data_IF_424865861619
#
_entry.id   IF_424865861619
#
_cell.length_a   1.000
_cell.length_b   1.000
_cell.length_c   1.000
_cell.angle_alpha   90.00
_cell.angle_beta   90.00
_cell.angle_gamma   90.00
#
_symmetry.space_group_name_H-M   'P 1'
#
loop_
_entity.id
_entity.type
_entity.pdbx_description
1 polymer ?
#
# COMPACT_ATOMS: atom_id res chain seq x y z
N UNK A 1 -6.30 -8.30 -4.07
CA UNK A 1 -4.44 -8.11 -3.13
C UNK A 1 -3.78 -6.85 -3.96
N UNK A 2 -3.87 -6.89 -5.15
CA UNK A 2 -3.17 -5.46 -5.95
C UNK A 2 -3.82 -4.01 -5.33
N UNK A 3 -5.19 -4.27 -5.27
CA UNK A 3 -5.72 -3.02 -4.62
C UNK A 3 -5.66 -2.58 -3.21
N UNK A 4 -5.17 -3.35 -2.44
CA UNK A 4 -4.23 -3.07 -1.58
C UNK A 4 -3.53 -2.54 -1.30
N UNK A 5 -2.54 -3.05 -2.22
CA UNK A 5 -0.86 -2.52 -2.37
C UNK A 5 -1.15 -1.11 -2.89
N UNK A 6 -1.84 -1.05 -3.22
CA UNK A 6 -1.64 0.66 -3.76
C UNK A 6 -2.53 1.70 -3.16
N UNK A 7 -3.32 1.36 -2.38
CA UNK A 7 -3.59 2.16 -1.00
C UNK A 7 -5.24 3.02 -1.55
N UNK A 8 -5.46 3.22 -3.17
CA UNK A 8 -5.96 4.00 -3.71
C UNK A 8 -7.60 3.92 -3.01
N UNK A 9 -8.25 4.82 -2.32
CA UNK A 9 -9.42 5.17 -2.07
C UNK A 9 -9.57 5.39 -0.43
N UNK A 10 -8.31 4.49 0.43
CA UNK A 10 -7.90 4.81 1.03
C UNK A 10 -7.67 5.78 1.80
N UNK A 11 -7.21 6.77 1.55
CA UNK A 11 -6.90 7.84 1.99
C UNK A 11 -5.70 7.66 2.91
N UNK A 12 -4.69 6.85 2.79
CA UNK A 12 -3.31 6.53 3.42
C UNK A 12 -1.93 7.32 2.40
N UNK A 13 -2.25 7.05 1.29
CA UNK A 13 -1.19 7.98 0.05
C UNK A 13 -1.26 9.45 0.39
N UNK A 14 -2.29 9.78 0.45
CA UNK A 14 -2.28 11.38 0.57
C UNK A 14 -1.37 11.75 1.91
N UNK A 15 -1.57 10.64 2.92
CA UNK A 15 -0.98 11.15 4.13
C UNK A 15 0.65 11.05 3.95
N UNK A 16 0.89 10.14 3.48
CA UNK A 16 2.49 9.97 3.37
C UNK A 16 3.00 11.16 1.60
N UNK A 17 1.86 11.76 0.74
CA UNK A 17 2.64 12.36 0.31
C UNK A 17 2.23 13.81 0.48
N UNK A 18 1.59 14.15 1.67
CA UNK A 18 1.22 15.26 2.30
C UNK A 18 2.80 15.56 3.02
N UNK A 19 3.67 14.63 3.95
CA UNK A 19 5.07 14.86 4.10
C UNK A 19 6.05 15.13 2.82
N UNK A 20 5.92 15.27 2.09
CA UNK A 20 6.69 15.90 1.00
C UNK A 20 6.94 17.13 1.11
N UNK A 21 8.17 17.44 0.75
CA UNK A 21 9.06 19.03 0.58
C UNK A 21 8.94 19.47 -0.32
N UNK A 22 7.39 19.96 -0.98
CA UNK A 22 7.61 20.67 -2.18
C UNK A 22 6.62 21.83 -2.35
N UNK A 23 6.86 22.96 -3.03
CA UNK A 23 6.14 24.08 -3.48
C UNK A 23 4.53 24.05 -4.08
N UNK A 24 4.98 22.96 -4.93
CA UNK A 24 3.97 22.32 -6.03
C UNK A 24 2.96 21.11 -5.90
N UNK A 25 1.70 21.25 -5.07
CA UNK A 25 1.17 20.43 -4.93
C UNK A 25 0.89 19.34 -5.86
N UNK A 26 0.38 20.12 -6.83
CA UNK A 26 -0.23 19.43 -7.98
C UNK A 26 1.31 18.62 -8.74
N UNK A 27 2.36 18.87 -8.63
CA UNK A 27 3.11 17.78 -8.90
C UNK A 27 3.61 16.62 -8.07
N UNK A 28 3.46 16.15 -6.70
CA UNK A 28 3.11 15.78 -5.92
C UNK A 28 2.01 14.83 -6.29
N UNK A 29 1.00 15.13 -6.29
CA UNK A 29 -0.35 14.80 -7.11
C UNK A 29 0.28 13.60 -8.31
N UNK A 30 0.98 14.50 -9.21
CA UNK A 30 1.24 13.72 -10.12
C UNK A 30 2.12 12.15 -9.80
N UNK A 31 3.52 12.21 -8.82
CA UNK A 31 4.02 11.05 -8.88
C UNK A 31 3.32 10.46 -8.24
N UNK A 32 2.34 10.68 -7.18
CA UNK A 32 1.22 9.58 -6.86
C UNK A 32 0.19 8.42 -7.56
N UNK A 33 -0.29 9.76 -9.10
CA UNK A 33 -0.30 8.71 -9.97
C UNK A 33 0.56 7.70 -10.81
N UNK A 34 1.60 7.96 -10.99
CA UNK A 34 2.97 7.56 -11.38
C UNK A 34 2.94 6.03 -10.85
N UNK A 35 2.92 6.65 -9.29
CA UNK A 35 2.88 5.71 -8.31
C UNK A 35 2.39 4.20 -8.55
N UNK A 36 0.86 4.53 -8.26
CA UNK A 36 -0.40 3.82 -8.10
C UNK A 36 -0.68 3.34 -10.18
N UNK A 37 0.28 3.50 -11.11
CA UNK A 37 0.39 3.02 -12.40
C UNK A 37 1.17 2.20 -12.20
N UNK A 38 2.99 2.00 -11.64
CA UNK A 38 3.58 1.22 -11.45
C UNK A 38 3.68 0.70 -10.80
N UNK A 39 2.84 0.50 -9.39
CA UNK A 39 2.37 -0.65 -8.70
C UNK A 39 1.54 -1.71 -9.23
N UNK A 40 0.31 -0.91 -10.05
CA UNK A 40 -0.79 -2.15 -10.35
C UNK A 40 -0.78 -2.81 -11.34
N UNK A 41 -0.55 -1.64 -12.54
CA UNK A 41 -0.62 -2.20 -13.86
C UNK A 41 0.47 -2.96 -14.67
N UNK A 42 2.14 -2.55 -13.95
CA UNK A 42 3.41 -2.85 -14.43
C UNK A 42 3.64 -4.03 -13.36
N UNK A 43 3.64 -3.95 -12.15
CA UNK A 43 4.11 -4.79 -11.18
C UNK A 43 2.62 -6.11 -10.81
N UNK A 44 1.42 -5.71 -10.67
CA UNK A 44 0.92 -6.39 -10.58
C UNK A 44 0.69 -7.28 -12.04
N UNK A 45 0.79 -6.70 -13.17
CA UNK A 45 0.64 -7.40 -14.10
C UNK A 45 1.90 -8.42 -14.34
N UNK A 46 2.79 -8.10 -14.43
CA UNK A 46 4.21 -8.54 -14.43
C UNK A 46 3.85 -9.83 -13.76
N UNK A 47 3.73 -9.66 -12.35
CA UNK A 47 3.08 -10.85 -11.34
C UNK A 47 2.29 -11.57 -11.68
N UNK A 48 0.92 -11.48 -11.89
CA UNK A 48 0.27 -12.63 -12.98
C UNK A 48 0.51 -13.31 -14.04
N UNK A 49 1.50 -12.69 -14.97
CA UNK A 49 2.13 -13.16 -16.06
C UNK A 49 3.01 -13.93 -15.58
N UNK A 50 3.46 -13.51 -14.98
CA UNK A 50 4.82 -14.75 -14.21
C UNK A 50 3.78 -16.11 -13.78
N UNK A 51 3.08 -16.31 -13.24
CA UNK A 51 2.43 -16.91 -12.39
C UNK A 51 1.44 -17.82 -13.79
N UNK A 52 0.66 -17.29 -14.57
CA UNK A 52 0.23 -17.77 -16.04
C UNK A 52 1.25 -18.62 -16.57
N UNK A 53 2.39 -18.08 -16.71
CA UNK A 53 3.39 -18.47 -17.83
C UNK A 53 3.84 -19.79 -17.08
N UNK A 54 4.59 -19.79 -16.17
CA UNK A 54 5.35 -20.92 -15.49
C UNK A 54 4.81 -22.49 -15.08
N UNK A 55 3.43 -22.44 -15.32
CA UNK A 55 2.97 -23.60 -15.82
C UNK A 55 2.64 -24.54 -14.20
N UNK A 56 2.78 -23.15 -13.00
CA UNK A 56 2.41 -23.94 -11.90
C UNK A 56 0.61 -23.81 -11.40
N UNK A 57 0.11 -25.49 -10.57
CA UNK A 57 -1.35 -25.50 -10.56
C UNK A 57 -2.23 -24.39 -10.09
N UNK A 58 -2.84 -23.56 -10.52
CA UNK A 58 -3.58 -22.75 -9.72
C UNK A 58 -5.02 -23.26 -9.61
N UNK A 59 -5.08 -23.26 -7.71
CA UNK A 59 -6.19 -24.39 -7.42
C UNK A 59 -7.24 -22.91 -7.43
N UNK A 60 -8.43 -23.30 -7.89
CA UNK A 60 -9.81 -22.39 -8.07
C UNK A 60 -10.33 -22.49 -6.20
N UNK A 61 -10.29 -21.54 -5.52
CA UNK A 61 -10.67 -21.35 -4.30
C UNK A 61 -10.09 -21.62 -3.15
N UNK A 62 -8.37 -22.22 -3.45
CA UNK A 62 -7.50 -21.86 -2.89
C UNK A 62 -6.65 -20.40 -2.12
N UNK A 63 -6.93 -20.10 -0.86
CA UNK A 63 -6.00 -18.92 -0.89
C UNK A 63 -4.97 -18.73 -0.99
N UNK A 64 -4.79 -18.28 -2.09
CA UNK A 64 -2.83 -18.37 -3.15
C UNK A 64 -2.39 -16.87 -2.08
N UNK A 65 -1.59 -17.42 -1.40
CA UNK A 65 -0.52 -16.81 -0.80
C UNK A 65 0.60 -16.31 -1.96
N UNK A 66 1.75 -15.62 -0.95
CA UNK A 66 3.33 -15.58 -1.65
C UNK A 66 3.83 -16.47 -2.33
N UNK A 67 3.18 -18.04 -1.68
CA UNK A 67 3.77 -19.06 -2.18
C UNK A 67 3.34 -19.39 -3.33
N UNK A 68 2.52 -19.03 -4.01
CA UNK A 68 2.09 -19.47 -5.56
C UNK A 68 2.96 -18.24 -6.41
N UNK A 69 3.19 -17.23 -5.75
CA UNK A 69 4.53 -16.51 -6.82
C UNK A 69 5.38 -16.91 -6.84
N UNK A 70 6.27 -17.12 -5.36
CA UNK A 70 7.55 -18.10 -5.34
C UNK A 70 7.41 -19.03 -6.28
N UNK A 71 6.57 -19.93 -6.36
CA UNK A 71 6.53 -21.26 -6.76
C UNK A 71 6.90 -20.64 -8.50
N UNK A 72 6.10 -20.05 -8.95
CA UNK A 72 6.31 -19.85 -10.23
C UNK A 72 7.26 -19.12 -10.72
N UNK A 73 8.18 -18.31 -9.79
CA UNK A 73 9.46 -17.87 -9.99
C UNK A 73 10.52 -19.07 -10.02
N UNK A 74 10.33 -20.07 -8.95
CA UNK A 74 11.03 -21.18 -8.54
C UNK A 74 11.20 -21.85 -9.93
N UNK A 75 10.09 -22.09 -10.67
CA UNK A 75 10.21 -23.10 -11.40
C UNK A 75 10.51 -22.57 -12.82
N UNK A 76 10.68 -21.54 -13.32
CA UNK A 76 11.45 -20.87 -14.68
C UNK A 76 12.69 -20.50 -13.91
N UNK A 77 13.30 -20.10 -12.65
CA UNK A 77 14.71 -19.72 -12.65
C UNK A 77 15.79 -20.70 -11.49
N UNK A 78 14.22 -21.88 -10.93
CA UNK A 78 15.55 -22.71 -10.24
C UNK A 78 15.14 -22.21 -8.98
N UNK A 79 15.75 -23.02 -7.25
CA UNK A 79 15.52 -23.11 -6.70
C UNK A 79 16.19 -21.90 -5.70
N UNK A 80 17.07 -21.08 -6.09
CA UNK A 80 18.00 -19.86 -5.66
C UNK A 80 16.99 -18.41 -5.63
N UNK A 81 16.34 -18.57 -6.34
CA UNK A 81 14.91 -17.53 -6.34
C UNK A 81 14.23 -17.57 -5.70
N UNK A 82 14.41 -18.84 -4.36
CA UNK A 82 13.29 -18.82 -3.89
C UNK A 82 13.83 -18.06 -2.40
N UNK A 83 15.23 -17.69 -2.04
CA UNK A 83 16.37 -16.77 -1.40
C UNK A 83 15.97 -15.22 -1.36
N UNK A 84 16.07 -15.01 -2.92
CA UNK A 84 15.94 -13.95 -3.54
C UNK A 84 14.72 -13.05 -3.37
N UNK A 85 13.37 -14.25 -3.27
CA UNK A 85 11.70 -13.60 -2.96
C UNK A 85 11.77 -13.74 -1.25
N UNK A 86 12.35 -14.55 -1.09
CA UNK A 86 11.80 -14.40 0.62
C UNK A 86 13.03 -12.98 1.03
N UNK A 87 13.89 -12.60 0.76
CA UNK A 87 14.15 -11.21 0.80
C UNK A 87 13.88 -10.23 0.46
N UNK A 88 13.76 -10.03 -0.88
CA UNK A 88 12.72 -9.22 -1.18
C UNK A 88 11.04 -9.11 -0.14
N UNK A 89 10.80 -9.73 -0.10
CA UNK A 89 9.46 -9.81 1.19
C UNK A 89 9.78 -9.83 1.93
N UNK A 90 10.73 -9.68 2.53
CA UNK A 90 11.26 -9.23 4.19
C UNK A 90 11.24 -7.73 4.17
N UNK A 91 11.83 -7.33 2.48
CA UNK A 91 12.13 -5.58 2.59
C UNK A 91 10.60 -4.87 2.56
N UNK A 92 9.71 -5.90 1.32
CA UNK A 92 8.51 -5.71 1.18
C UNK A 92 7.60 -5.09 2.80
N UNK A 93 7.82 -6.43 3.90
CA UNK A 93 6.96 -6.33 4.80
C UNK A 93 7.54 -5.28 5.69
N UNK A 94 9.01 -4.71 5.78
CA UNK A 94 10.05 -3.91 6.63
C UNK A 94 8.94 -2.63 6.01
N UNK A 95 9.26 -2.23 4.80
CA UNK A 95 9.21 -0.98 4.28
C UNK A 95 7.52 -0.61 4.46
N UNK A 96 6.36 -1.59 4.57
CA UNK A 96 4.69 -1.43 4.87
C UNK A 96 4.54 -0.48 6.34
N UNK A 97 5.19 -1.72 7.38
CA UNK A 97 5.62 -1.49 8.88
C UNK A 97 5.92 -0.04 9.08
N UNK A 98 6.61 0.45 8.43
CA UNK A 98 7.16 1.83 8.57
C UNK A 98 6.37 2.78 7.87
N UNK A 99 5.54 2.63 6.68
CA UNK A 99 4.70 3.31 5.97
C UNK A 99 3.74 3.25 6.96
N UNK A 100 2.60 2.40 7.66
CA UNK A 100 1.60 2.30 8.05
C UNK A 100 1.55 3.31 9.13
N UNK A 101 3.08 2.88 10.26
CA UNK A 101 3.17 3.34 11.11
C UNK A 101 3.46 4.36 11.20
N UNK A 102 3.47 5.31 9.99
CA UNK A 102 3.62 6.99 9.72
C UNK A 102 2.31 7.66 9.54
N UNK A 103 1.19 6.28 8.85
CA UNK A 103 0.20 7.00 8.66
C UNK A 103 -0.58 6.65 10.09
N UNK A 104 -0.35 5.72 11.31
CA UNK A 104 -1.41 5.76 12.27
C UNK A 104 -0.33 6.77 13.39
N UNK A 105 0.66 6.97 13.16
CA UNK A 105 1.45 8.35 14.02
C UNK A 105 0.56 9.27 13.81
N UNK A 106 0.56 9.78 12.41
CA UNK A 106 -0.20 11.15 11.89
C UNK A 106 -1.30 11.10 12.29
N UNK A 107 -2.41 10.11 12.50
CA UNK A 107 -3.44 10.08 13.06
C UNK A 107 -3.75 9.83 14.45
N UNK A 108 -3.06 9.40 15.08
CA UNK A 108 -3.03 10.01 16.64
C UNK A 108 -2.51 10.86 16.91
N UNK A 109 -1.32 11.65 16.50
CA UNK A 109 -0.96 13.17 16.91
C UNK A 109 -2.57 13.91 16.40
N UNK A 110 -2.81 14.19 15.82
CA UNK A 110 -4.34 14.27 15.11
C UNK A 110 -5.64 14.13 16.01
N UNK A 111 -5.48 13.23 16.21
CA UNK A 111 -6.82 13.40 17.48
C UNK A 111 -6.74 13.13 18.93
N UNK A 112 -5.32 13.39 19.11
CA UNK A 112 -5.33 13.26 20.73
C UNK A 112 -3.77 14.59 20.95
N UNK A 113 -2.75 13.79 20.42
CA UNK A 113 -1.44 14.75 20.16
C UNK A 113 -0.02 14.41 20.02
N UNK A 114 0.97 15.00 19.89
CA UNK A 114 2.35 14.74 19.38
C UNK A 114 2.78 13.54 20.45
N UNK A 115 2.42 14.20 21.63
CA UNK A 115 2.82 13.04 23.28
C UNK A 115 2.51 11.99 23.18
N UNK A 116 1.42 10.83 22.25
CA UNK A 116 0.81 10.21 22.21
C UNK A 116 1.63 9.37 21.13
N UNK A 117 2.50 9.79 20.71
CA UNK A 117 3.35 9.10 19.28
C UNK A 117 3.90 8.13 19.84
N UNK A 118 4.76 8.12 20.70
CA UNK A 118 5.64 6.98 21.39
C UNK A 118 5.30 6.14 22.08
N UNK A 119 4.08 6.03 22.95
CA UNK A 119 3.09 5.05 23.27
C UNK A 119 2.65 3.90 22.46
N UNK A 120 2.13 5.03 21.29
CA UNK A 120 1.46 4.42 20.16
C UNK A 120 2.41 3.68 19.11
N UNK A 121 3.03 4.17 18.66
CA UNK A 121 4.63 3.18 17.98
C UNK A 121 5.36 1.93 18.68
N UNK A 122 5.15 2.01 20.23
CA UNK A 122 5.39 0.82 21.01
C UNK A 122 4.65 -0.09 21.11
N UNK A 123 2.85 0.14 21.25
CA UNK A 123 2.25 -0.82 21.21
C UNK A 123 2.01 -1.41 19.21
N UNK A 124 2.37 -0.47 18.41
CA UNK A 124 2.05 -0.69 17.38
C UNK A 124 3.12 -1.55 16.64
N UNK A 125 4.25 -1.89 17.51
CA UNK A 125 5.61 -2.32 17.01
C UNK A 125 5.29 -4.25 17.67
N UNK A 126 4.95 -4.05 19.02
CA UNK A 126 4.47 -5.33 19.59
C UNK A 126 2.94 -5.79 18.85
N UNK A 127 1.93 -5.08 18.41
CA UNK A 127 1.00 -5.69 17.45
C UNK A 127 1.32 -5.99 16.81
N UNK A 128 2.55 -5.83 15.43
CA UNK A 128 2.83 -6.15 14.46
C UNK A 128 4.00 -7.63 14.97
N UNK A 129 4.68 -7.56 15.62
CA UNK A 129 4.54 -8.91 16.30
C UNK A 129 4.20 -9.90 16.58
N UNK A 130 2.77 -9.63 17.32
CA UNK A 130 1.65 -10.53 17.94
C UNK A 130 1.02 -11.02 16.46
N UNK A 131 0.89 -9.92 15.37
CA UNK A 131 0.29 -10.59 13.98
C UNK A 131 1.14 -11.62 13.12
N UNK A 132 2.48 -11.70 13.50
CA UNK A 132 2.91 -12.49 12.94
C UNK A 132 2.61 -14.29 13.70
N UNK A 133 2.23 -14.11 14.51
CA UNK A 133 1.58 -15.84 15.05
C UNK A 133 0.25 -15.67 14.70
N UNK A 134 -0.31 -15.02 14.53
CA UNK A 134 -1.98 -15.13 14.36
C UNK A 134 -2.65 -15.87 12.53
N UNK A 135 -3.71 -16.29 12.59
CA UNK A 135 -4.05 -16.61 11.68
C UNK A 135 -4.04 -16.03 10.64
N UNK A 136 -3.51 -16.05 9.22
CA UNK A 136 -3.67 -15.01 7.99
C UNK A 136 -4.86 -15.05 7.84
N UNK A 137 -5.77 -16.13 7.45
CA UNK A 137 -7.04 -15.86 6.79
C UNK A 137 -8.14 -14.53 7.93
N UNK A 138 -8.10 -14.80 9.11
CA UNK A 138 -8.30 -14.16 9.65
C UNK A 138 -8.14 -12.16 10.27
N UNK A 139 -6.66 -12.20 9.64
CA UNK A 139 -5.80 -10.96 9.66
C UNK A 139 -6.59 -10.47 8.63
N UNK A 140 -6.51 -11.24 7.30
CA UNK A 140 -6.79 -10.72 5.96
C UNK A 140 -8.90 -10.15 6.02
N UNK A 141 -9.25 -11.06 6.70
CA UNK A 141 -10.67 -10.06 7.08
C UNK A 141 -10.90 -9.24 8.02
N UNK A 142 -10.07 -9.15 8.51
CA UNK A 142 -9.91 -7.68 9.62
C UNK A 142 -9.62 -6.73 8.65
N UNK A 143 -8.39 -6.97 7.98
CA UNK A 143 -7.67 -5.71 7.15
C UNK A 143 -8.94 -4.89 6.35
N UNK A 144 -9.67 -6.29 5.16
CA UNK A 144 -10.55 -6.18 4.37
C UNK A 144 -11.76 -5.20 4.97
N UNK A 145 -12.01 -5.57 5.81
CA UNK A 145 -13.47 -4.49 7.05
C UNK A 145 -13.08 -3.30 6.76
N UNK A 146 -11.85 -3.30 7.44
CA UNK A 146 -11.19 -2.31 8.33
C UNK A 146 -10.91 -0.94 6.47
N UNK A 147 -10.64 -1.82 5.51
CA UNK A 147 -10.38 -1.04 4.66
C UNK A 147 -11.46 -0.36 3.71
N UNK A 148 -12.28 -1.19 3.70
CA UNK A 148 -13.54 -0.89 3.26
C UNK A 148 -14.21 0.02 4.55
N UNK A 149 -14.01 0.70 5.71
CA UNK A 149 -14.90 1.61 6.25
C UNK A 149 -13.75 2.58 6.29
N UNK A 150 -12.48 2.61 5.57
CA UNK A 150 -11.51 3.73 5.44
C UNK A 150 -11.90 4.76 4.47
N UNK A 151 -12.26 3.85 3.40
CA UNK A 151 -12.60 4.31 2.32
C UNK A 151 -13.92 5.25 2.06
N UNK A 152 -14.75 4.98 2.59
CA UNK A 152 -16.03 5.96 2.83
C UNK A 152 -15.51 7.44 3.25
N UNK A 153 -14.61 7.30 4.80
CA UNK A 153 -14.53 9.06 4.73
C UNK A 153 -13.97 9.78 3.90
N UNK A 154 -12.52 8.98 3.18
CA UNK A 154 -11.93 9.12 1.87
C UNK A 154 -12.78 9.86 1.05
N UNK A 155 -13.25 8.68 0.28
CA UNK A 155 -14.69 9.38 -0.74
C UNK A 155 -15.12 10.63 -0.74
N UNK A 156 -15.74 10.66 0.82
CA UNK A 156 -16.70 12.28 0.88
C UNK A 156 -15.27 13.11 0.58
N UNK A 157 -14.41 13.13 1.43
CA UNK A 157 -13.35 14.25 1.38
C UNK A 157 -12.97 14.80 0.20
N UNK A 158 -12.48 13.29 -0.75
CA UNK A 158 -11.76 13.84 -2.09
C UNK A 158 -13.11 14.35 -2.70
N UNK A 159 -14.15 14.16 -2.98
CA UNK A 159 -15.60 14.59 -3.65
C UNK A 159 -15.66 16.22 -2.94
N UNK A 160 -15.78 16.24 -1.69
CA UNK A 160 -15.47 17.57 -1.57
C UNK A 160 -14.32 18.83 -1.98
N UNK A 161 -13.17 18.07 -2.03
CA UNK A 161 -12.23 18.83 -2.26
C UNK A 161 -11.30 18.74 -3.77
N UNK A 162 -12.42 18.05 -4.93
CA UNK A 162 -12.35 18.11 -6.20
C UNK A 162 -12.05 18.99 -6.61
N UNK A 163 -13.05 20.44 -6.30
CA UNK A 163 -13.12 21.69 -7.01
C UNK A 163 -11.65 22.46 -6.70
N UNK A 164 -11.53 22.38 -5.04
CA UNK A 164 -10.05 22.49 -5.50
C UNK A 164 -9.07 22.13 -5.75
N UNK A 165 -8.60 20.66 -6.05
CA UNK A 165 -7.98 20.05 -6.43
C UNK A 165 -7.87 20.33 -8.57
N UNK A 166 -8.67 20.61 -8.95
CA UNK A 166 -9.57 21.25 -10.28
C UNK A 166 -8.26 22.53 -10.74
N UNK A 167 -8.76 23.27 -9.73
CA UNK A 167 -8.32 24.38 -9.44
C UNK A 167 -6.74 25.02 -9.29
N UNK A 168 -6.04 24.46 -8.45
CA UNK A 168 -4.55 24.13 -8.63
C UNK A 168 -4.05 23.17 -9.59
N UNK A 169 -4.77 22.40 -10.32
CA UNK A 169 -4.14 21.57 -11.76
C UNK A 169 -4.45 22.70 -12.93
N UNK A 170 -5.52 23.61 -12.99
CA UNK A 170 -5.69 24.44 -13.97
C UNK A 170 -4.29 26.00 -13.44
N UNK A 171 -4.14 26.14 -13.00
CA UNK A 171 -3.16 26.87 -12.46
C UNK A 171 -1.85 26.44 -13.01
N UNK A 172 -1.62 25.51 -12.00
CA UNK A 172 -0.29 24.97 -12.45
C UNK A 172 0.07 24.91 -13.65
N UNK A 173 -0.88 24.04 -14.46
CA UNK A 173 -0.42 24.34 -15.98
C UNK A 173 -0.51 25.71 -16.93
N UNK A 174 -1.00 26.23 -16.12
CA UNK A 174 -1.41 27.82 -16.71
C UNK A 174 0.01 28.68 -16.92
N UNK A 175 0.63 28.29 -15.42
CA UNK A 175 2.15 28.95 -15.48
C UNK A 175 3.03 28.69 -16.14
N UNK A 176 2.90 27.10 -16.87
CA UNK A 176 3.77 26.46 -17.69
C UNK A 176 4.03 26.92 -18.83
N UNK A 177 2.63 28.31 -19.13
CA UNK A 177 2.82 28.10 -20.65
C UNK A 177 3.42 29.87 -20.54
#
# INVERSE_FOLDING_TARGET
RGIFSNEAGLGTGSIAHACADTSKPVKQGMFGIFEVFADTIVICTLTALVILVSGVPVNYGAAAGAELTISGFTATYGGWVSIFTAVAMCCFAFSTIIGWGLYGARCIEFLFSAKVIRPFMIAYSLVAILGATVNLGLLWSIAETFNGLMSIPNLIGVFLLSGTAITLTKEYFAQKK
#
